data_IF_991405822036
#
_entry.id   IF_991405822036
#
_cell.length_a   1.000
_cell.length_b   1.000
_cell.length_c   1.000
_cell.angle_alpha   90.00
_cell.angle_beta   90.00
_cell.angle_gamma   90.00
#
_symmetry.space_group_name_H-M   'P 1'
#
loop_
_entity.id
_entity.type
_entity.pdbx_description
1 polymer ?
#
# COMPACT_ATOMS: atom_id res chain seq x y z
N UNK A 1 8.07 -11.32 1.30
CA UNK A 1 8.73 -10.03 1.64
C UNK A 1 9.00 -9.29 0.57
N UNK A 2 8.18 -7.82 0.91
CA UNK A 2 8.70 -7.13 -0.27
C UNK A 2 10.04 -5.83 -0.29
N UNK A 3 10.52 -5.51 -1.04
CA UNK A 3 11.79 -4.41 -1.21
C UNK A 3 11.54 -3.34 -1.88
N UNK A 4 11.56 -2.12 -0.79
CA UNK A 4 11.36 -0.97 -1.60
C UNK A 4 12.57 -0.60 -1.89
N UNK A 5 12.61 0.00 -3.52
CA UNK A 5 14.18 0.83 -3.57
C UNK A 5 13.57 2.75 -4.37
N UNK A 6 14.25 3.45 -3.94
CA UNK A 6 14.23 4.65 -4.57
C UNK A 6 15.70 5.40 -4.31
N UNK A 7 16.20 6.36 -5.11
CA UNK A 7 17.03 7.21 -5.30
C UNK A 7 16.26 8.60 -3.96
N UNK A 8 17.59 8.53 -3.30
CA UNK A 8 17.51 9.47 -2.22
C UNK A 8 17.50 11.31 -2.34
N UNK A 9 17.71 12.24 -1.80
CA UNK A 9 17.77 13.86 -2.31
C UNK A 9 19.24 14.02 -3.29
N UNK A 10 20.32 13.25 -2.80
CA UNK A 10 21.51 13.39 -3.23
C UNK A 10 21.95 11.97 -4.34
N UNK A 11 20.95 11.45 -4.71
CA UNK A 11 20.56 10.51 -5.66
C UNK A 11 21.57 9.23 -5.86
N UNK A 12 21.56 8.89 -4.24
CA UNK A 12 22.30 7.63 -4.36
C UNK A 12 20.85 6.56 -3.95
N UNK A 13 20.93 5.22 -4.46
CA UNK A 13 20.49 4.06 -3.85
C UNK A 13 19.73 3.58 -2.86
N UNK A 14 18.58 3.55 -2.28
CA UNK A 14 18.17 3.04 -1.05
C UNK A 14 17.60 1.79 -1.18
N UNK A 15 17.53 1.16 -0.41
CA UNK A 15 16.74 -0.51 -0.60
C UNK A 15 16.42 -0.83 0.97
N UNK A 16 15.09 -1.01 1.09
CA UNK A 16 14.37 -1.57 2.01
C UNK A 16 13.62 -2.47 2.01
N UNK A 17 13.78 -3.80 3.20
CA UNK A 17 12.50 -4.24 3.11
C UNK A 17 11.38 -4.37 3.64
N UNK A 18 10.31 -4.75 3.23
CA UNK A 18 9.03 -4.17 3.93
C UNK A 18 8.13 -5.32 4.43
N UNK A 19 7.36 -5.54 5.07
CA UNK A 19 6.18 -6.61 5.15
C UNK A 19 4.97 -6.69 4.84
N UNK A 20 4.63 -5.57 5.71
CA UNK A 20 3.13 -4.99 4.74
C UNK A 20 2.92 -4.29 3.69
N UNK A 21 3.10 -3.43 4.06
CA UNK A 21 2.76 -1.79 3.18
C UNK A 21 4.30 -1.15 2.84
N UNK A 22 4.37 -0.34 1.57
CA UNK A 22 5.08 0.71 1.08
C UNK A 22 4.00 1.57 0.12
N UNK A 23 4.40 2.81 -0.15
CA UNK A 23 3.55 3.36 -1.10
C UNK A 23 3.84 5.12 -0.92
N UNK A 24 2.96 6.05 -1.98
CA UNK A 24 3.09 7.17 -1.65
C UNK A 24 2.02 7.43 -1.98
N UNK A 25 1.60 8.78 -1.07
CA UNK A 25 0.77 9.75 -1.26
C UNK A 25 -0.48 9.71 -0.18
N UNK A 26 -1.67 9.37 -0.37
CA UNK A 26 -2.65 9.33 0.90
C UNK A 26 -1.96 8.69 1.99
N UNK A 27 -1.70 7.44 1.90
CA UNK A 27 -1.52 6.67 3.23
C UNK A 27 -0.38 7.21 3.55
N UNK A 28 1.32 8.07 3.12
CA UNK A 28 2.43 8.89 4.04
C UNK A 28 1.49 10.01 4.06
N UNK A 29 0.40 10.77 3.95
CA UNK A 29 -0.03 12.03 4.43
C UNK A 29 -1.23 11.60 5.86
N UNK A 30 -1.55 10.84 5.86
CA UNK A 30 -2.34 9.72 7.20
C UNK A 30 -1.35 10.46 8.06
N UNK A 31 -0.01 9.22 7.67
CA UNK A 31 1.22 8.97 8.77
C UNK A 31 1.53 10.30 8.95
N UNK A 32 2.41 11.42 8.60
CA UNK A 32 2.23 12.68 9.11
C UNK A 32 1.72 13.08 10.09
N UNK A 33 0.07 13.43 9.53
CA UNK A 33 -0.52 13.66 10.62
C UNK A 33 -1.20 13.11 11.63
N UNK A 34 -0.80 11.56 12.10
CA UNK A 34 -0.61 10.74 12.89
C UNK A 34 0.59 10.78 13.98
N UNK A 35 1.49 11.51 13.54
CA UNK A 35 2.48 11.21 14.31
C UNK A 35 2.56 11.83 15.39
N UNK A 36 2.50 13.22 16.09
CA UNK A 36 2.26 13.74 16.90
C UNK A 36 1.26 12.90 18.45
N UNK A 37 0.09 12.14 17.97
CA UNK A 37 -0.52 11.14 18.59
C UNK A 37 -0.53 9.98 18.57
N UNK A 38 0.64 9.67 17.97
CA UNK A 38 0.70 8.22 18.03
C UNK A 38 0.12 7.01 19.48
N UNK A 39 0.35 7.31 19.91
CA UNK A 39 0.00 7.05 21.38
C UNK A 39 -1.29 6.85 22.32
N UNK A 40 -2.13 7.94 21.79
CA UNK A 40 -3.63 8.35 22.52
C UNK A 40 -4.65 7.59 21.57
N UNK A 41 -3.87 7.80 20.44
CA UNK A 41 -5.29 7.69 19.25
C UNK A 41 -5.46 6.08 19.06
N UNK A 42 -6.71 5.10 19.57
CA UNK A 42 -7.03 3.83 18.95
C UNK A 42 -7.06 3.80 17.58
N UNK A 43 -6.76 2.74 16.94
CA UNK A 43 -6.55 2.72 15.43
C UNK A 43 -7.87 2.83 14.69
N UNK A 44 -9.42 2.81 15.37
CA UNK A 44 -10.45 3.03 14.52
C UNK A 44 -10.32 5.26 14.72
N UNK A 45 -9.47 5.39 15.49
CA UNK A 45 -9.63 7.23 15.47
C UNK A 45 -8.00 7.23 14.17
N UNK A 46 -7.10 6.37 13.84
CA UNK A 46 -6.33 6.68 13.15
C UNK A 46 -7.18 6.50 11.37
N UNK A 47 -8.44 5.29 11.49
CA UNK A 47 -8.52 5.02 10.40
C UNK A 47 -9.60 6.59 10.37
N UNK A 48 -10.79 7.09 10.89
CA UNK A 48 -11.17 8.20 10.79
C UNK A 48 -10.86 9.52 10.49
N UNK A 49 -9.19 9.57 11.40
CA UNK A 49 -8.64 10.90 10.96
C UNK A 49 -8.02 11.01 9.64
N UNK A 50 -7.41 9.89 8.59
CA UNK A 50 -7.62 9.89 7.71
C UNK A 50 -8.69 10.26 6.84
N UNK A 51 -10.03 10.12 7.18
CA UNK A 51 -10.99 11.03 6.30
C UNK A 51 -11.28 12.15 6.94
N UNK A 52 -10.78 12.61 8.03
CA UNK A 52 -10.68 14.27 8.14
C UNK A 52 -9.26 15.20 7.14
N UNK A 53 -9.14 14.35 6.49
CA UNK A 53 -8.25 14.82 5.20
C UNK A 53 -8.75 15.49 3.67
N UNK A 54 -9.19 16.48 3.96
CA UNK A 54 -10.93 16.57 2.78
C UNK A 54 -10.40 16.58 1.27
N UNK A 55 -9.25 16.98 0.73
CA UNK A 55 -8.74 16.83 -0.32
C UNK A 55 -7.64 16.58 -0.44
N UNK A 56 -7.20 15.09 -0.91
CA UNK A 56 -6.16 14.78 -1.15
C UNK A 56 -5.24 15.16 -2.26
N UNK A 57 -4.37 15.63 -2.06
CA UNK A 57 -3.64 16.02 -3.40
C UNK A 57 -3.15 14.68 -4.42
N UNK A 58 -4.00 14.92 -5.72
CA UNK A 58 -4.02 14.49 -6.67
C UNK A 58 -2.54 14.22 -7.73
N UNK A 59 -2.10 12.95 -8.16
CA UNK A 59 -0.65 13.34 -8.83
C UNK A 59 -1.42 12.00 -9.85
N UNK A 60 -0.53 11.99 -11.12
CA UNK A 60 -0.45 10.72 -12.13
C UNK A 60 0.63 9.90 -11.72
N UNK A 61 0.23 8.55 -11.71
CA UNK A 61 0.97 7.30 -11.64
C UNK A 61 1.37 6.61 -12.85
N UNK A 62 2.90 6.25 -13.16
CA UNK A 62 2.83 5.64 -14.55
C UNK A 62 3.65 4.76 -13.56
N UNK A 63 2.98 3.54 -13.77
CA UNK A 63 3.61 2.25 -13.23
C UNK A 63 4.48 1.07 -14.26
N UNK A 64 5.16 1.17 -14.47
CA UNK A 64 6.05 0.03 -15.44
C UNK A 64 6.06 -1.34 -14.77
N UNK A 65 5.51 -2.44 -14.90
CA UNK A 65 5.47 -3.42 -14.69
C UNK A 65 5.77 -4.68 -15.58
N UNK A 66 6.04 -5.78 -15.86
CA UNK A 66 6.80 -6.88 -16.60
C UNK A 66 6.53 -6.35 -17.92
N UNK A 67 7.05 -5.28 -18.63
CA UNK A 67 6.99 -5.05 -19.56
C UNK A 67 5.87 -4.36 -20.45
N UNK A 68 5.06 -3.91 -20.10
CA UNK A 68 3.95 -3.25 -19.62
C UNK A 68 4.05 -1.63 -18.88
N UNK A 69 3.13 -0.65 -19.36
CA UNK A 69 3.37 0.22 -18.74
C UNK A 69 1.41 0.42 -18.44
N UNK A 70 1.32 0.97 -17.20
CA UNK A 70 -0.28 1.53 -16.56
C UNK A 70 -0.17 3.11 -16.41
N UNK A 71 -1.21 3.54 -16.72
CA UNK A 71 -1.03 5.03 -16.19
C UNK A 71 -2.84 5.33 -15.42
N UNK A 72 -2.25 6.02 -14.49
CA UNK A 72 -3.81 6.16 -13.70
C UNK A 72 -3.32 7.55 -12.75
N UNK A 73 -4.40 8.52 -13.13
CA UNK A 73 -4.53 9.49 -11.67
C UNK A 73 -5.35 9.20 -10.44
N UNK A 74 -4.75 9.35 -8.97
CA UNK A 74 -4.73 8.90 -8.17
C UNK A 74 -4.40 9.57 -6.93
N UNK A 75 -5.11 9.71 -6.00
CA UNK A 75 -4.66 10.02 -4.46
C UNK A 75 -3.34 9.43 -3.98
N UNK A 76 -3.26 8.42 -4.46
CA UNK A 76 -2.02 7.66 -3.75
C UNK A 76 -1.96 6.15 -4.50
N UNK A 77 -0.44 5.58 -4.57
CA UNK A 77 -0.31 4.41 -4.99
C UNK A 77 0.49 3.59 -3.75
N UNK A 78 -0.49 2.44 -3.36
CA UNK A 78 0.42 1.67 -2.62
C UNK A 78 0.70 -0.07 -3.03
N UNK A 79 1.76 -0.13 -2.50
CA UNK A 79 2.50 -1.76 -2.84
C UNK A 79 2.13 -3.02 -1.80
N UNK A 80 1.47 -3.67 -1.84
CA UNK A 80 0.88 -4.74 -0.76
C UNK A 80 2.10 -5.70 -0.84
N UNK A 81 2.52 -6.73 0.41
CA UNK A 81 3.29 -7.82 0.52
C UNK A 81 2.02 -8.61 1.29
N UNK A 82 1.21 -8.06 2.10
CA UNK A 82 0.12 -8.45 2.96
C UNK A 82 -1.32 -8.31 2.19
N UNK A 83 -2.00 -9.20 2.32
CA UNK A 83 -4.06 -8.55 1.96
C UNK A 83 -4.18 -7.85 3.26
N UNK A 84 -3.83 -7.60 4.33
CA UNK A 84 -4.49 -7.43 5.72
C UNK A 84 -3.59 -6.19 6.37
N UNK A 85 -3.89 -4.99 6.37
CA UNK A 85 -3.27 -4.07 6.76
C UNK A 85 -3.64 -3.90 8.25
N UNK A 86 -3.95 -2.89 9.36
CA UNK A 86 -4.49 -3.19 10.65
C UNK A 86 -5.81 -3.88 11.23
N UNK A 87 -6.04 -4.53 11.91
CA UNK A 87 -7.46 -4.85 12.63
C UNK A 87 -8.34 -5.89 11.31
N UNK A 88 -7.82 -6.95 10.73
CA UNK A 88 -8.72 -7.01 9.69
C UNK A 88 -8.31 -6.61 8.70
N UNK A 89 -8.57 -5.39 7.96
CA UNK A 89 -8.78 -4.63 7.57
C UNK A 89 -7.73 -4.76 5.68
N UNK A 90 -8.62 -6.38 4.92
CA UNK A 90 -8.00 -6.29 4.14
C UNK A 90 -8.39 -5.48 2.83
N UNK A 91 -7.24 -4.44 2.36
CA UNK A 91 -7.06 -4.11 1.24
C UNK A 91 -7.03 -4.45 -0.14
N UNK A 92 -6.38 -6.06 0.14
CA UNK A 92 -5.71 -6.52 -0.94
C UNK A 92 -6.06 -8.02 -1.17
N UNK A 93 -7.88 -8.09 -1.59
CA UNK A 93 -8.24 -9.79 -1.27
C UNK A 93 -7.18 -11.14 -2.26
N UNK A 94 -7.06 -10.59 -3.43
CA UNK A 94 -6.22 -11.49 -3.86
C UNK A 94 -4.59 -11.73 -3.56
N UNK A 95 -3.98 -10.54 -2.67
CA UNK A 95 -2.60 -10.78 -2.14
C UNK A 95 -2.32 -11.82 -1.23
N UNK A 96 -1.27 -12.43 -1.74
CA UNK A 96 -0.49 -13.79 -0.75
C UNK A 96 0.99 -13.47 -0.80
N UNK A 97 1.45 -13.87 0.62
CA UNK A 97 3.02 -13.33 1.20
C UNK A 97 3.71 -14.64 0.14
N UNK A 98 3.42 -15.30 -0.18
CA UNK A 98 4.07 -16.55 -1.04
C UNK A 98 4.03 -17.11 -2.27
N UNK A 99 3.79 -16.38 -3.14
CA UNK A 99 3.10 -16.17 -3.93
C UNK A 99 4.43 -15.48 -5.25
N UNK A 100 5.16 -15.11 -4.61
CA UNK A 100 6.24 -14.40 -5.49
C UNK A 100 5.95 -12.61 -6.08
N UNK A 101 4.81 -12.55 -5.68
CA UNK A 101 4.54 -10.75 -6.21
C UNK A 101 4.06 -10.35 -5.24
N UNK A 102 3.98 -8.87 -5.81
CA UNK A 102 3.25 -7.73 -5.13
C UNK A 102 1.94 -7.03 -5.82
N UNK A 103 1.38 -7.01 -4.37
CA UNK A 103 -0.05 -5.92 -4.99
C UNK A 103 0.01 -4.62 -5.01
N UNK A 104 -0.43 -4.06 -6.10
CA UNK A 104 -0.19 -2.96 -6.33
C UNK A 104 -1.83 -1.96 -6.41
N UNK A 105 -1.90 -0.63 -5.93
CA UNK A 105 -3.06 -0.08 -5.71
C UNK A 105 -3.34 1.13 -5.79
N UNK A 106 -3.83 1.56 -6.78
CA UNK A 106 -3.24 2.94 -7.21
C UNK A 106 -4.56 3.52 -6.43
N UNK A 107 -5.26 4.49 -5.51
CA UNK A 107 -6.28 5.14 -5.06
C UNK A 107 -6.99 6.14 -5.67
N UNK A 108 -8.21 6.17 -6.62
CA UNK A 108 -8.61 6.95 -7.38
C UNK A 108 -8.80 8.36 -6.91
N UNK A 109 -9.35 9.23 -7.70
CA UNK A 109 -9.10 10.95 -7.70
C UNK A 109 -10.22 11.19 -6.58
N UNK A 110 -10.64 10.52 -5.43
CA UNK A 110 -12.12 10.80 -5.00
C UNK A 110 -11.83 11.71 -3.42
N UNK A 111 -12.95 12.28 -2.96
CA UNK A 111 -12.84 12.37 -1.81
C UNK A 111 -12.61 11.53 -0.44
N UNK A 112 -12.01 11.85 0.72
CA UNK A 112 -11.45 10.55 1.09
C UNK A 112 -12.67 9.95 2.31
N UNK A 113 -13.91 10.74 2.21
CA UNK A 113 -15.53 9.91 2.89
C UNK A 113 -15.60 8.77 1.89
N UNK A 114 -15.26 9.24 0.60
CA UNK A 114 -15.57 8.21 -0.37
C UNK A 114 -14.92 7.05 -0.37
N UNK A 115 -13.98 6.45 0.35
CA UNK A 115 -13.28 5.58 0.26
C UNK A 115 -13.90 4.44 1.54
N UNK A 116 -14.83 5.23 2.50
CA UNK A 116 -15.54 4.44 3.49
C UNK A 116 -16.28 2.63 3.01
N UNK A 117 -16.70 3.09 1.98
CA UNK A 117 -17.18 1.86 1.21
C UNK A 117 -16.06 0.75 1.58
N UNK A 118 -14.73 1.53 0.44
CA UNK A 118 -13.75 0.17 0.18
C UNK A 118 -13.33 -0.20 1.39
N UNK A 119 -13.02 0.92 2.65
CA UNK A 119 -12.48 0.22 3.96
C UNK A 119 -13.78 -0.52 4.91
N UNK A 120 -14.87 -0.32 4.64
CA UNK A 120 -16.04 -1.55 5.29
C UNK A 120 -16.15 -2.80 4.40
N UNK A 121 -15.90 -2.70 3.06
CA UNK A 121 -15.40 -3.58 2.08
C UNK A 121 -14.38 -4.72 2.77
N UNK A 122 -13.12 -4.30 3.25
CA UNK A 122 -11.88 -4.57 3.46
C UNK A 122 -12.38 -5.47 4.91
N UNK A 123 -13.55 -5.07 6.01
CA UNK A 123 -13.86 -5.01 7.43
C UNK A 123 -14.86 -6.69 6.75
N UNK A 124 -15.62 -6.32 6.46
CA UNK A 124 -17.09 -7.29 5.82
C UNK A 124 -16.85 -8.07 4.85
N UNK A 125 -15.92 -7.71 3.80
CA UNK A 125 -15.71 -8.86 2.87
C UNK A 125 -14.09 -8.92 2.64
N UNK A 126 -13.53 -9.60 3.66
CA UNK A 126 -12.01 -9.36 2.96
C UNK A 126 -11.38 -10.22 2.03
N UNK A 127 -12.34 -11.02 1.58
CA UNK A 127 -11.93 -12.10 0.20
C UNK A 127 -12.40 -11.56 -1.15
N UNK A 128 -12.69 -10.45 -1.23
CA UNK A 128 -13.18 -9.24 -2.20
C UNK A 128 -14.97 -10.07 -3.17
N UNK A 129 -15.06 -10.71 -2.95
CA UNK A 129 -15.81 -11.42 -3.56
C UNK A 129 -17.50 -10.69 -3.98
N UNK A 130 -17.85 -9.92 -2.71
CA UNK A 130 -19.17 -9.37 -3.12
C UNK A 130 -18.93 -7.63 -3.17
N UNK A 131 -18.44 -7.07 -2.39
CA UNK A 131 -18.70 -5.39 -2.23
C UNK A 131 -17.47 -5.14 -3.14
N UNK A 132 -16.21 -6.44 -3.56
CA UNK A 132 -14.84 -5.63 -4.05
C UNK A 132 -13.89 -4.54 -3.20
N UNK A 133 -13.41 -3.49 -4.19
CA UNK A 133 -12.94 -2.58 -3.47
C UNK A 133 -12.59 -1.51 -4.49
N UNK A 134 -13.97 -0.44 -4.16
CA UNK A 134 -14.44 0.08 -5.13
C UNK A 134 -13.15 0.94 -4.80
N UNK A 135 -12.86 2.21 -6.02
CA UNK A 135 -12.01 3.30 -5.84
C UNK A 135 -10.66 2.79 -6.01
N UNK A 136 -10.24 1.14 -5.64
CA UNK A 136 -8.61 0.78 -6.20
C UNK A 136 -9.08 0.57 -7.47
N UNK A 137 -7.53 0.66 -8.08
CA UNK A 137 -7.12 0.22 -8.94
C UNK A 137 -5.89 -0.61 -9.05
N UNK A 138 -6.29 -2.34 -8.93
CA UNK A 138 -5.00 -3.36 -9.04
C UNK A 138 -4.35 -3.74 -9.83
N UNK A 139 -3.38 -4.42 -9.16
CA UNK A 139 -2.20 -4.51 -10.17
C UNK A 139 -1.24 -5.55 -9.48
N UNK A 140 -0.97 -6.86 -10.39
CA UNK A 140 -0.10 -7.85 -9.05
C UNK A 140 1.42 -7.64 -10.35
N UNK A 141 2.27 -7.56 -9.83
CA UNK A 141 3.55 -8.16 -10.71
C UNK A 141 4.93 -8.25 -9.80
N UNK A 142 6.16 -9.03 -10.25
CA UNK A 142 7.46 -9.43 -9.88
C UNK A 142 7.92 -8.40 -9.13
N UNK A 143 8.33 -7.11 -10.06
CA UNK A 143 8.42 -5.79 -9.85
C UNK A 143 8.18 -5.30 -10.49
N UNK A 144 7.90 -3.28 -9.98
CA UNK A 144 7.35 -2.62 -10.24
C UNK A 144 8.37 -1.39 -10.03
N UNK A 145 8.36 -0.50 -11.20
CA UNK A 145 8.88 1.25 -10.79
C UNK A 145 7.85 1.88 -11.16
N UNK A 146 7.67 3.27 -10.26
CA UNK A 146 6.47 3.85 -10.54
C UNK A 146 6.59 5.45 -10.53
N UNK A 147 6.31 5.92 -11.05
CA UNK A 147 6.69 7.53 -11.47
C UNK A 147 5.34 8.04 -10.65
N UNK A 148 5.53 8.86 -9.90
CA UNK A 148 4.69 10.04 -8.86
C UNK A 148 4.68 11.40 -9.70
N UNK A 149 3.82 12.10 -10.27
CA UNK A 149 3.82 13.57 -10.82
C UNK A 149 2.75 14.11 -10.61
N UNK A 150 2.76 15.07 -9.41
CA UNK A 150 4.20 16.05 -9.07
C UNK A 150 4.38 14.35 -7.89
N UNK A 151 5.07 14.74 -7.21
CA UNK A 151 5.98 13.82 -6.04
C UNK A 151 5.00 13.85 -4.66
N UNK A 152 4.98 13.05 -4.63
CA UNK A 152 4.00 12.97 -2.94
C UNK A 152 4.40 12.13 -2.05
N UNK A 153 4.40 12.48 -0.62
CA UNK A 153 4.83 11.51 0.40
C UNK A 153 5.03 10.19 0.32
N UNK A 154 6.01 9.72 1.35
CA UNK A 154 6.25 8.32 0.35
C UNK A 154 6.58 7.46 1.78
N UNK A 155 6.17 6.14 2.42
CA UNK A 155 6.33 5.84 3.44
C UNK A 155 6.56 4.30 3.04
N UNK A 156 7.16 3.39 4.26
CA UNK A 156 7.19 1.78 4.00
C UNK A 156 6.94 1.11 6.17
N UNK A 157 5.60 0.17 5.87
CA UNK A 157 5.24 -0.55 6.99
C UNK A 157 5.47 1.06 8.41
N UNK A 158 5.01 2.06 8.15
CA UNK A 158 4.18 2.76 9.16
C UNK A 158 5.98 3.98 9.33
N UNK A 159 7.23 3.78 8.12
CA UNK A 159 8.11 4.89 8.07
C UNK A 159 8.16 6.32 7.04
N UNK A 160 7.96 7.12 7.28
CA UNK A 160 8.22 7.80 6.46
C UNK A 160 9.54 8.30 5.82
N UNK A 161 9.32 8.02 4.17
CA UNK A 161 10.74 8.65 3.56
C UNK A 161 10.96 10.25 3.70
N UNK A 162 11.85 10.63 3.96
CA UNK A 162 12.14 12.00 3.92
C UNK A 162 12.41 12.31 2.24
N UNK A 163 11.88 13.61 1.85
CA UNK A 163 12.39 14.13 0.95
C UNK A 163 12.17 12.89 -0.17
N UNK A 164 11.14 12.13 -0.69
CA UNK A 164 11.05 11.17 -1.51
C UNK A 164 11.36 11.93 -3.34
N UNK A 165 11.73 11.22 -4.08
CA UNK A 165 12.04 11.67 -5.33
C UNK A 165 10.73 11.82 -6.40
N UNK A 166 9.83 11.20 -6.06
CA UNK A 166 8.42 10.81 -6.92
C UNK A 166 8.54 9.53 -7.60
N UNK A 167 9.92 9.58 -7.80
CA UNK A 167 10.31 7.65 -8.12
C UNK A 167 10.54 6.65 -7.41
N UNK A 168 10.03 5.64 -7.44
CA UNK A 168 10.87 4.35 -6.28
C UNK A 168 9.84 3.11 -7.56
N UNK A 169 10.54 2.07 -6.75
CA UNK A 169 10.60 0.44 -7.49
C UNK A 169 9.95 -0.07 -6.12
N UNK A 170 9.79 -1.45 -6.55
CA UNK A 170 9.23 -2.18 -5.64
C UNK A 170 9.37 -4.08 -6.33
N UNK A 171 9.84 -4.20 -5.25
CA UNK A 171 9.36 -6.06 -5.82
C UNK A 171 9.33 -7.26 -4.48
N UNK A 172 9.16 -8.19 -4.95
CA UNK A 172 8.66 -9.39 -4.07
C UNK A 172 10.34 -9.86 -3.89
N UNK A 173 10.56 -10.25 -2.94
CA UNK A 173 11.89 -11.34 -2.64
C UNK A 173 11.22 -12.42 -2.39
N UNK A 174 11.33 -13.73 -3.06
CA UNK A 174 10.70 -14.54 -2.56
C UNK A 174 11.81 -15.54 -1.58
N UNK A 175 11.00 -16.18 -0.62
CA UNK A 175 12.00 -17.01 0.57
C UNK A 175 12.77 -16.64 0.78
N UNK A 176 12.87 -14.93 1.02
CA UNK A 176 14.09 -14.45 2.00
C UNK A 176 13.87 -14.23 3.91
N UNK A 177 12.53 -14.22 4.03
CA UNK A 177 12.02 -14.76 5.69
C UNK A 177 11.47 -15.73 6.18
N UNK A 178 11.65 -16.20 6.78
CA UNK A 178 10.66 -17.52 7.61
C UNK A 178 9.78 -17.10 8.46
N UNK A 179 8.41 -17.08 8.74
CA UNK A 179 7.52 -16.43 9.64
C UNK A 179 6.85 -17.36 10.45
N UNK A 180 7.17 -17.77 11.58
CA UNK A 180 6.35 -18.58 12.24
C UNK A 180 4.71 -18.32 12.34
N UNK A 181 3.80 -19.21 12.37
CA UNK A 181 2.47 -18.97 11.84
C UNK A 181 1.92 -20.13 12.61
N UNK A 182 0.74 -20.07 13.35
CA UNK A 182 -0.02 -21.15 14.13
C UNK A 182 -0.72 -22.09 13.14
N UNK A 183 -0.93 -23.39 13.59
CA UNK A 183 -1.74 -23.97 12.76
C UNK A 183 -3.03 -23.96 12.44
N UNK A 184 -3.47 -22.88 12.65
CA UNK A 184 -4.95 -22.06 12.08
C UNK A 184 -4.66 -21.24 11.08
N UNK A 185 -3.59 -20.50 11.16
CA UNK A 185 -3.06 -19.28 9.94
C UNK A 185 -3.44 -20.23 8.33
N UNK A 186 -4.12 -18.71 8.26
CA UNK A 186 -4.73 -18.82 6.32
C UNK A 186 -3.31 -18.86 5.95
N UNK A 187 -2.34 -18.85 6.26
CA UNK A 187 -1.16 -19.50 5.23
C UNK A 187 -0.35 -20.61 5.15
N UNK A 188 -1.39 -21.04 6.19
CA UNK A 188 -0.93 -23.25 6.42
C UNK A 188 -1.80 -23.33 5.43
N UNK A 189 -3.12 -22.87 5.11
CA UNK A 189 -4.02 -23.77 3.84
C UNK A 189 -3.05 -23.91 2.82
N UNK A 190 -3.59 -25.25 2.24
CA UNK A 190 -2.87 -25.84 0.93
C UNK A 190 -3.79 -25.52 -0.06
N UNK A 191 -4.77 -24.78 0.56
CA UNK A 191 -5.66 -24.18 -0.84
C UNK A 191 -4.83 -23.43 -2.31
N UNK A 192 -4.37 -24.03 -2.84
CA UNK A 192 -3.20 -23.84 -4.02
C UNK A 192 -4.11 -23.42 -5.37
#
# INVERSE_FOLDING_TARGET
MGELFWNDAEGNEQRHGFIIIAGSGFDAAIMEKAAPNKNEIGEIAYALSALATPNPQVAHFTIEHDGKVDEFDGIGCMVGNTAVIQNDINLFPDCRMNDGLIDIAVIEPVATVQLLPTLLAGIFDPAGKGLGRPQFKMLQAKEATITCSPSLGMEYDGELIPNPSGVFGARALPKCLDIIVDDFSKLNSKDH
#
